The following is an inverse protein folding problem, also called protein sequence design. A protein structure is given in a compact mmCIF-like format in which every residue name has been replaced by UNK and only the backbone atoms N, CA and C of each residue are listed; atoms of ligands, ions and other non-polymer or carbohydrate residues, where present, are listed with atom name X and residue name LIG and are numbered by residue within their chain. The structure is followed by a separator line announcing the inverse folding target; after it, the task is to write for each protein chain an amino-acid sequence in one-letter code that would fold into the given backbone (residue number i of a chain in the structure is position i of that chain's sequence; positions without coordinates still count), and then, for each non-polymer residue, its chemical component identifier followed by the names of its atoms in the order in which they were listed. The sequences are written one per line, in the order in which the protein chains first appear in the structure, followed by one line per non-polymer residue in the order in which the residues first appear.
data_IF_503856828434
#
_entry.id   IF_503856828434
#
_cell.length_a   1.000
_cell.length_b   1.000
_cell.length_c   1.000
_cell.angle_alpha   90.00
_cell.angle_beta   90.00
_cell.angle_gamma   90.00
#
_symmetry.space_group_name_H-M   'P 1'
#
loop_
_entity.id
_entity.type
_entity.pdbx_description
1 polymer ?
#
# COMPACT_ATOMS: atom_id res chain seq x y z
N UNK A 1 0.61 18.67 -17.67
CA UNK A 1 -0.65 17.35 -17.47
C UNK A 1 -0.29 16.66 -16.77
N UNK A 2 -1.09 15.95 -15.59
CA UNK A 2 -1.22 15.03 -14.51
C UNK A 2 -0.74 13.48 -15.12
N UNK A 3 0.50 12.90 -14.85
CA UNK A 3 0.82 11.47 -15.62
C UNK A 3 0.46 10.65 -14.48
N UNK A 4 0.54 9.17 -14.70
CA UNK A 4 0.19 8.23 -13.77
C UNK A 4 1.21 7.15 -14.17
N UNK A 5 2.10 6.58 -12.89
CA UNK A 5 3.07 5.99 -12.56
C UNK A 5 2.55 4.91 -11.85
N UNK A 6 3.07 3.73 -12.01
CA UNK A 6 3.34 2.63 -11.19
C UNK A 6 4.48 2.60 -10.24
N UNK A 7 4.15 2.80 -9.06
CA UNK A 7 5.63 2.75 -7.98
C UNK A 7 5.71 1.52 -7.23
N UNK A 8 6.60 0.72 -7.11
CA UNK A 8 7.12 -0.49 -6.79
C UNK A 8 7.98 -0.56 -6.39
N UNK A 9 7.70 -1.05 -4.67
CA UNK A 9 9.18 -0.93 -3.40
C UNK A 9 8.97 -2.45 -2.78
N UNK A 10 9.74 -3.40 -2.84
CA UNK A 10 10.02 -4.52 -1.71
C UNK A 10 9.50 -4.19 -0.86
N UNK A 11 8.92 -5.56 0.03
CA UNK A 11 7.38 -5.62 0.51
C UNK A 11 8.48 -5.82 2.14
N UNK A 12 9.69 -5.80 2.24
CA UNK A 12 10.66 -5.79 3.13
C UNK A 12 10.79 -3.95 3.37
N UNK A 13 10.39 -2.69 2.41
CA UNK A 13 10.89 -1.92 3.04
C UNK A 13 9.60 -0.81 3.97
N UNK A 14 8.51 -2.01 3.73
CA UNK A 14 7.49 -1.72 4.58
C UNK A 14 7.11 -2.69 5.84
N UNK A 15 8.09 -3.34 6.16
CA UNK A 15 7.96 -4.31 7.64
C UNK A 15 6.54 -4.27 8.04
N UNK A 16 5.72 -3.64 8.45
CA UNK A 16 4.36 -2.90 9.08
C UNK A 16 3.58 -4.86 8.81
N UNK A 17 3.56 -4.84 7.38
CA UNK A 17 2.75 -5.99 6.75
C UNK A 17 2.86 -7.13 6.65
N UNK A 18 4.59 -7.05 6.42
CA UNK A 18 5.31 -8.13 5.70
C UNK A 18 5.00 -9.88 6.44
N UNK A 19 6.02 -9.28 7.51
CA UNK A 19 5.34 -10.67 8.55
C UNK A 19 4.11 -11.31 8.61
N UNK A 20 2.76 -10.55 8.34
CA UNK A 20 1.66 -10.91 8.31
C UNK A 20 1.51 -11.70 7.17
N UNK A 21 1.69 -11.12 6.00
CA UNK A 21 1.13 -11.38 4.85
C UNK A 21 2.30 -12.66 4.01
N UNK A 22 3.16 -13.18 4.78
CA UNK A 22 3.85 -14.44 4.21
C UNK A 22 3.72 -15.45 4.78
N UNK A 23 2.86 -15.71 5.87
CA UNK A 23 1.99 -16.59 6.44
C UNK A 23 0.68 -17.06 5.50
N UNK A 24 -0.07 -16.29 4.46
CA UNK A 24 -1.16 -16.03 4.25
C UNK A 24 -0.92 -16.30 2.47
N UNK A 25 -2.06 -16.52 2.11
CA UNK A 25 -1.98 -15.99 0.13
C UNK A 25 -3.48 -15.07 0.40
N UNK A 26 -2.99 -13.69 1.12
CA UNK A 26 -3.54 -12.51 1.61
C UNK A 26 -2.94 -11.48 0.24
N UNK A 27 -3.48 -11.35 -0.40
CA UNK A 27 -3.49 -9.78 -1.15
C UNK A 27 -4.30 -8.38 -0.22
N UNK A 28 -3.46 -7.43 0.19
CA UNK A 28 -3.98 -6.38 0.45
C UNK A 28 -4.28 -5.25 -0.69
N UNK A 29 -5.61 -4.83 -0.74
CA UNK A 29 -5.85 -3.72 -1.60
C UNK A 29 -6.31 -2.56 -1.07
N UNK A 30 -6.03 -1.15 -1.19
CA UNK A 30 -6.48 0.19 -0.54
C UNK A 30 -6.38 1.16 -1.47
N UNK A 31 -7.50 1.48 -1.64
CA UNK A 31 -7.61 2.26 -2.85
C UNK A 31 -8.08 4.17 -1.71
N UNK A 32 -6.92 4.57 -1.52
CA UNK A 32 -6.78 5.93 -1.26
C UNK A 32 -7.46 6.62 -2.56
N UNK A 33 -8.86 6.45 -3.18
CA UNK A 33 -9.22 7.40 -3.73
C UNK A 33 -9.46 8.99 -3.20
N UNK A 34 -8.05 9.67 -3.06
CA UNK A 34 -7.91 10.40 -1.78
C UNK A 34 -6.95 11.43 -2.34
N UNK A 35 -6.94 12.86 -1.79
CA UNK A 35 -5.90 14.33 -1.46
C UNK A 35 -4.67 13.75 -1.37
N UNK A 36 -3.30 14.51 -1.69
CA UNK A 36 -2.42 14.09 -0.78
C UNK A 36 -2.20 14.12 0.70
N UNK A 37 -3.09 14.51 1.71
CA UNK A 37 -3.40 14.59 2.79
C UNK A 37 -4.28 13.40 3.06
N UNK A 38 -4.46 12.19 2.33
CA UNK A 38 -4.96 10.86 2.99
C UNK A 38 -3.86 10.09 3.52
N UNK A 39 -4.49 9.43 4.77
CA UNK A 39 -3.47 8.47 5.12
C UNK A 39 -3.23 7.61 4.43
N UNK A 40 -1.38 6.84 4.54
CA UNK A 40 -1.55 5.85 3.50
C UNK A 40 -1.77 4.32 4.54
N UNK A 41 -2.41 3.53 3.99
CA UNK A 41 -3.51 2.21 4.61
C UNK A 41 -4.66 2.52 5.94
N UNK A 42 -5.27 3.56 5.66
CA UNK A 42 -6.48 3.61 6.20
C UNK A 42 -7.50 2.63 6.54
N UNK A 43 -7.13 1.95 5.00
CA UNK A 43 -8.26 0.57 4.98
C UNK A 43 -7.30 -0.27 3.97
N UNK A 44 -7.97 -1.41 4.06
CA UNK A 44 -7.48 -2.15 2.70
C UNK A 44 -8.72 -3.68 3.33
N UNK A 45 -8.65 -4.35 1.97
CA UNK A 45 -9.15 -5.49 1.47
C UNK A 45 -8.35 -6.71 1.47
N UNK A 46 -8.49 -7.20 2.59
CA UNK A 46 -7.87 -8.47 2.37
C UNK A 46 -8.85 -9.75 2.03
N UNK A 47 -7.84 -10.50 0.76
CA UNK A 47 -8.45 -11.59 -0.07
C UNK A 47 -7.66 -13.01 0.51
N UNK A 48 -8.10 -14.01 0.32
CA UNK A 48 -7.33 -15.62 0.57
C UNK A 48 -8.62 -16.09 1.76
N UNK A 49 -7.85 -17.24 2.23
CA UNK A 49 -8.80 -18.21 2.99
C UNK A 49 -8.25 -17.31 4.21
N UNK A 50 -7.99 -16.90 5.00
CA UNK A 50 -7.73 -16.27 6.13
C UNK A 50 -8.15 -15.00 5.87
N UNK A 51 -8.45 -14.09 5.33
CA UNK A 51 -8.88 -12.73 5.35
C UNK A 51 -9.54 -12.48 6.51
N UNK A 52 -10.39 -13.23 6.89
CA UNK A 52 -11.30 -13.34 8.54
C UNK A 52 -10.78 -13.25 9.55
N UNK A 53 -9.15 -13.53 9.47
CA UNK A 53 -8.19 -13.50 10.56
C UNK A 53 -7.14 -13.01 10.73
N UNK A 54 -6.88 -12.35 9.81
CA UNK A 54 -5.85 -11.29 9.42
C UNK A 54 -6.03 -10.10 10.57
N UNK A 55 -7.07 -9.91 11.13
CA UNK A 55 -7.18 -8.39 12.24
C UNK A 55 -6.92 -9.21 13.33
N UNK A 56 -6.71 -10.75 13.69
CA UNK A 56 -6.23 -11.36 14.67
C UNK A 56 -5.31 -11.15 14.83
N UNK A 57 -4.14 -11.56 13.64
CA UNK A 57 -3.14 -11.52 13.31
C UNK A 57 -1.93 -10.00 13.56
N UNK A 58 -2.80 -9.60 12.72
CA UNK A 58 -2.35 -8.05 12.87
C UNK A 58 -2.90 -6.97 14.49
N UNK A 59 -3.31 -7.57 15.47
CA UNK A 59 -3.79 -7.12 16.68
C UNK A 59 -2.52 -7.12 17.25
N UNK A 60 -1.45 -8.35 16.99
CA UNK A 60 -0.52 -8.14 17.65
C UNK A 60 0.84 -7.60 17.36
N UNK A 61 0.54 -6.85 16.50
CA UNK A 61 1.57 -5.92 15.37
C UNK A 61 1.70 -4.71 16.61
N UNK A 62 2.91 -3.88 17.06
CA UNK A 62 3.11 -2.99 17.81
C UNK A 62 3.13 -2.11 17.37
N UNK A 63 3.01 -1.46 16.18
CA UNK A 63 2.56 -0.32 15.63
C UNK A 63 1.19 -0.13 15.26
N UNK A 64 0.59 -1.11 15.43
CA UNK A 64 -1.31 -1.28 15.55
C UNK A 64 -1.94 -0.92 16.47
N UNK A 65 -2.60 0.10 16.52
CA UNK A 65 -3.37 0.96 17.94
C UNK A 65 -4.37 0.46 17.75
N UNK A 66 -5.37 0.49 16.87
CA UNK A 66 -6.64 -0.27 16.58
C UNK A 66 -7.20 -0.69 15.19
N UNK A 67 -7.27 -1.58 14.43
CA UNK A 67 -8.24 -2.65 14.26
C UNK A 67 -9.81 -2.99 14.15
N UNK A 68 -10.45 -2.74 13.08
CA UNK A 68 -11.86 -3.18 12.95
C UNK A 68 -12.15 -3.50 11.60
N UNK A 69 -13.18 -4.39 11.51
CA UNK A 69 -13.80 -5.14 10.61
C UNK A 69 -15.14 -4.66 10.09
N UNK A 70 -14.33 -3.51 8.76
CA UNK A 70 -15.80 -2.85 8.46
C UNK A 70 -16.95 -3.18 7.18
N UNK A 71 -16.38 -4.29 6.77
CA UNK A 71 -17.36 -4.86 5.73
C UNK A 71 -16.75 -6.51 5.20
N UNK A 72 -17.83 -7.76 4.79
CA UNK A 72 -17.27 -8.59 4.73
C UNK A 72 -17.62 -9.15 3.12
N UNK A 73 -17.49 -9.39 2.07
CA UNK A 73 -17.81 -9.82 1.34
C UNK A 73 -17.06 -11.39 1.09
N UNK A 74 -18.25 -12.16 -0.17
CA UNK A 74 -17.75 -13.69 -0.40
C UNK A 74 -15.88 -13.90 -0.54
N UNK A 75 -15.76 -12.97 -1.42
CA UNK A 75 -14.20 -12.99 -1.44
C UNK A 75 -13.00 -11.86 -1.07
N UNK A 76 -13.74 -11.54 -0.23
CA UNK A 76 -12.98 -9.89 0.65
C UNK A 76 -13.56 -9.42 1.73
N UNK A 77 -12.77 -8.50 2.95
CA UNK A 77 -12.96 -8.27 3.93
C UNK A 77 -12.36 -7.00 3.77
N UNK A 78 -13.19 -5.63 4.34
CA UNK A 78 -12.81 -5.14 4.38
C UNK A 78 -12.30 -4.64 6.40
N UNK A 79 -11.01 -3.98 6.17
CA UNK A 79 -10.51 -3.68 7.68
C UNK A 79 -10.48 -1.61 7.57
N UNK A 80 -10.40 -1.41 8.66
CA UNK A 80 -10.03 -0.24 8.85
C UNK A 80 -8.57 -0.32 10.01
N UNK A 81 -7.65 0.21 9.93
CA UNK A 81 -6.61 0.28 10.41
C UNK A 81 -6.42 1.60 10.83
N UNK A 82 -5.74 1.48 12.16
CA UNK A 82 -5.42 3.27 12.83
C UNK A 82 -3.87 2.70 13.26
N UNK A 83 -2.61 3.59 13.18
CA UNK A 83 -1.18 3.20 12.82
C UNK A 83 -0.65 4.12 13.93
N UNK A 84 0.41 3.68 14.89
CA UNK A 84 0.80 4.71 15.74
C UNK A 84 2.20 5.17 14.91
N UNK A 85 1.73 5.99 14.62
CA UNK A 85 2.87 6.67 13.68
C UNK A 85 4.55 6.98 14.51
N UNK A 86 4.62 6.84 16.10
CA UNK A 86 5.47 7.28 16.54
C UNK A 86 6.63 5.68 16.59
N UNK A 87 5.99 5.22 16.09
CA UNK A 87 6.49 3.57 15.81
C UNK A 87 7.99 3.67 14.94
N UNK A 88 8.73 2.88 15.41
CA UNK A 88 10.08 2.69 14.47
C UNK A 88 9.58 2.02 13.05
N UNK A 89 8.20 1.04 13.37
CA UNK A 89 8.10 -0.48 12.29
C UNK A 89 7.81 0.53 11.08
N UNK A 90 6.45 2.21 11.56
CA UNK A 90 5.95 2.53 10.75
C UNK A 90 6.98 3.62 9.99
N UNK A 91 7.92 4.46 10.28
CA UNK A 91 9.03 4.98 9.97
C UNK A 91 9.17 4.88 8.62
N UNK A 92 9.36 4.38 7.67
CA UNK A 92 9.35 3.96 6.82
C UNK A 92 8.19 4.13 5.21
N UNK A 93 6.49 4.22 6.15
CA UNK A 93 6.00 4.24 5.77
C UNK A 93 5.34 6.02 5.84
N UNK A 94 5.40 6.09 6.75
CA UNK A 94 5.32 7.99 7.50
C UNK A 94 6.68 8.74 6.10
N UNK A 95 7.44 8.36 6.23
CA UNK A 95 8.28 8.92 5.06
C UNK A 95 7.55 8.69 3.61
N UNK A 96 7.48 7.64 3.20
CA UNK A 96 7.05 7.31 1.80
C UNK A 96 5.28 8.63 2.09
N UNK A 97 4.94 8.46 3.14
CA UNK A 97 3.49 9.64 2.91
C UNK A 97 4.48 10.81 2.65
N UNK A 98 4.55 11.07 3.23
CA UNK A 98 5.63 12.71 3.74
C UNK A 98 5.85 13.25 2.18
N UNK A 99 6.99 11.96 1.29
CA UNK A 99 7.26 12.21 0.56
C UNK A 99 5.96 12.44 -0.71
N UNK A 100 5.34 11.25 -0.95
CA UNK A 100 4.18 11.49 -1.79
C UNK A 100 3.66 12.73 -1.57
N UNK A 101 2.89 13.52 -0.29
CA UNK A 101 2.39 14.75 -0.02
C UNK A 101 3.19 15.88 -0.61
N UNK A 102 4.46 15.92 -0.57
CA UNK A 102 5.19 17.28 -0.27
C UNK A 102 5.26 17.14 -2.22
N UNK A 103 5.58 16.14 -2.55
CA UNK A 103 5.85 15.91 -4.27
C UNK A 103 3.84 16.53 -5.06
N UNK A 104 3.20 16.50 -3.98
CA UNK A 104 1.81 16.80 -4.36
C UNK A 104 1.18 15.29 -5.43
N UNK A 105 1.41 14.07 -4.84
CA UNK A 105 1.42 12.71 -5.81
C UNK A 105 -0.44 12.33 -4.74
N UNK A 106 -0.93 12.45 -5.99
CA UNK A 106 -2.44 11.46 -5.23
C UNK A 106 -2.08 9.62 -5.73
N UNK A 107 -2.11 9.02 -4.89
CA UNK A 107 -1.95 7.53 -4.99
C UNK A 107 -3.24 7.11 -5.31
N UNK A 108 -3.96 6.49 -6.39
CA UNK A 108 -5.40 5.97 -7.04
C UNK A 108 -5.52 5.05 -5.92
N UNK A 109 -4.24 3.91 -6.07
CA UNK A 109 -4.88 2.81 -5.80
C UNK A 109 -3.30 2.32 -5.37
N UNK A 110 -3.30 1.23 -4.14
CA UNK A 110 -1.97 0.69 -3.70
C UNK A 110 -2.58 -1.02 -3.08
N UNK A 111 -1.49 -1.83 -3.55
CA UNK A 111 -1.87 -3.68 -3.45
C UNK A 111 -0.18 -3.16 -2.94
N UNK A 112 -0.62 -4.84 -1.86
CA UNK A 112 0.50 -5.26 -0.95
C UNK A 112 0.58 -6.92 -1.35
N UNK A 113 1.44 -7.58 -2.01
CA UNK A 113 1.45 -8.97 -1.95
C UNK A 113 2.78 -8.94 -0.61
N UNK A 114 3.26 -10.81 -0.96
CA UNK A 114 4.67 -10.93 -0.02
C UNK A 114 5.37 -10.46 -0.79
N UNK A 115 5.53 -10.19 -2.00
CA UNK A 115 6.72 -9.27 -2.92
C UNK A 115 7.46 -8.34 -2.77
N UNK A 116 5.73 -7.25 -3.12
CA UNK A 116 6.08 -6.09 -3.28
C UNK A 116 4.88 -5.24 -2.61
N UNK A 117 4.76 -4.18 -2.42
CA UNK A 117 3.67 -3.23 -2.44
C UNK A 117 4.55 -2.11 -3.89
N UNK A 118 2.85 -2.22 -4.41
CA UNK A 118 2.66 -1.57 -5.63
C UNK A 118 1.84 -0.45 -5.74
N UNK A 119 1.95 0.74 -5.88
CA UNK A 119 1.21 2.20 -5.84
C UNK A 119 1.14 2.42 -7.26
N UNK A 120 0.05 2.55 -7.72
CA UNK A 120 -0.29 3.21 -8.53
C UNK A 120 -0.60 4.69 -8.40
N UNK A 121 0.00 5.93 -8.91
CA UNK A 121 0.28 6.72 -8.61
C UNK A 121 0.09 7.89 -9.50
N UNK A 122 -1.01 9.32 -9.14
CA UNK A 122 -0.70 10.11 -10.52
C UNK A 122 0.17 11.95 -9.74
N UNK A 123 1.21 12.07 -10.91
CA UNK A 123 1.52 12.79 -10.21
C UNK A 123 1.59 14.11 -11.39
N UNK A 124 1.18 15.11 -10.13
CA UNK A 124 1.36 16.73 -10.95
C UNK A 124 2.05 16.96 -12.27
N UNK A 125 3.64 16.81 -11.99
CA UNK A 125 4.21 16.96 -12.74
C UNK A 125 5.35 15.90 -13.06
N UNK A 126 6.20 16.25 -14.53
CA UNK A 126 7.25 15.34 -14.78
C UNK A 126 8.37 15.30 -13.67
N UNK A 127 8.47 16.50 -12.99
CA UNK A 127 9.60 16.56 -11.55
C UNK A 127 9.46 16.19 -10.67
N UNK A 128 7.75 16.03 -10.15
CA UNK A 128 7.63 15.30 -8.97
C UNK A 128 7.80 13.55 -9.48
N UNK A 129 7.68 13.34 -10.71
CA UNK A 129 8.31 11.70 -11.26
C UNK A 129 9.51 11.66 -10.43
N UNK A 130 10.07 12.67 -10.96
CA UNK A 130 11.99 12.27 -11.09
C UNK A 130 12.35 12.98 -9.49
N UNK A 131 11.89 13.51 -8.88
CA UNK A 131 12.02 13.45 -7.61
C UNK A 131 11.61 12.88 -6.69
N UNK A 132 10.10 12.09 -7.05
CA UNK A 132 9.71 10.62 -6.05
C UNK A 132 11.14 9.35 -6.45
N UNK A 133 11.65 9.52 -7.77
CA UNK A 133 12.44 8.38 -8.31
C UNK A 133 13.51 8.55 -7.65
N UNK A 134 13.70 10.02 -6.90
CA UNK A 134 16.03 10.37 -6.57
C UNK A 134 15.50 10.49 -4.97
N UNK A 135 14.50 10.75 -4.38
CA UNK A 135 14.50 10.83 -3.12
C UNK A 135 13.12 10.20 -2.17
N UNK A 136 13.10 8.87 -2.92
CA UNK A 136 12.38 7.60 -2.45
C UNK A 136 12.92 6.94 -1.33
N UNK A 137 14.58 7.07 -1.23
CA UNK A 137 15.29 6.18 -0.61
C UNK A 137 15.40 5.07 -0.50
N UNK A 138 14.72 4.08 -1.10
CA UNK A 138 14.56 3.01 -1.37
C UNK A 138 15.31 2.41 -2.49
N UNK A 139 16.05 1.20 -2.34
CA UNK A 139 17.96 0.93 -2.92
C UNK A 139 16.87 0.16 -4.45
N UNK A 140 15.81 -0.32 -4.32
CA UNK A 140 15.40 -1.14 -5.54
C UNK A 140 14.18 -0.47 -5.64
N UNK A 141 13.45 0.21 -5.60
CA UNK A 141 12.57 1.67 -6.10
C UNK A 141 12.15 1.25 -7.57
N UNK A 142 11.22 1.16 -7.98
CA UNK A 142 10.75 1.21 -9.44
C UNK A 142 9.26 2.17 -10.19
N UNK A 143 9.76 3.02 -11.00
CA UNK A 143 8.69 3.64 -11.71
C UNK A 143 8.76 3.50 -12.62
N UNK A 144 7.25 3.01 -12.92
CA UNK A 144 6.71 2.88 -14.25
C UNK A 144 5.72 3.02 -15.28
N UNK A 145 5.92 4.01 -16.15
CA UNK A 145 4.63 4.85 -16.80
C UNK A 145 3.93 3.82 -17.44
N UNK A 146 2.33 4.49 -16.82
CA UNK A 146 1.11 3.40 -16.75
C UNK A 146 0.56 3.94 -18.04
N UNK A 147 0.74 3.66 -19.61
CA UNK A 147 -0.01 4.08 -20.58
C UNK A 147 -1.37 3.89 -20.55
N UNK A 148 -1.38 2.74 -20.14
CA UNK A 148 -2.57 1.56 -19.78
C UNK A 148 -3.32 1.51 -18.40
N UNK A 149 -4.47 2.13 -18.16
CA UNK A 149 -4.96 1.93 -16.90
C UNK A 149 -6.13 0.66 -17.19
N UNK A 150 -5.73 -0.57 -17.90
CA UNK A 150 -5.82 -1.78 -17.97
C UNK A 150 -5.54 -2.40 -16.50
N UNK A 151 -6.88 -1.76 -15.31
CA UNK A 151 -6.33 -3.00 -14.32
C UNK A 151 -7.16 -4.37 -14.62
N UNK A 152 -6.62 -5.22 -14.99
CA UNK A 152 -6.61 -6.43 -15.30
C UNK A 152 -6.90 -6.98 -13.94
N UNK A 153 -7.97 -7.59 -13.79
CA UNK A 153 -7.84 -8.43 -12.38
C UNK A 153 -6.75 -9.04 -12.37
N UNK A 154 -6.42 -9.01 -10.89
CA UNK A 154 -5.32 -9.23 -10.33
C UNK A 154 -5.34 -10.87 -9.96
N UNK A 155 -5.72 -11.66 -11.12
CA UNK A 155 -6.04 -13.32 -10.52
C UNK A 155 -4.65 -14.14 -10.17
N UNK A 156 -4.75 -14.36 -8.58
CA UNK A 156 -3.10 -15.14 -8.38
C UNK A 156 -3.43 -16.39 -8.99
N UNK A 157 -2.25 -17.14 -10.14
CA UNK A 157 -2.50 -17.78 -10.43
C UNK A 157 -1.89 -18.71 -9.39
N UNK A 158 -2.69 -19.58 -8.55
CA UNK A 158 -2.36 -20.87 -7.76
C UNK A 158 -1.44 -21.75 -8.56
N UNK A 159 -0.51 -21.46 -7.57
CA UNK A 159 0.81 -22.71 -8.01
C UNK A 159 1.08 -23.76 -7.28
#
# INVERSE_FOLDING_TARGET
MSQVYRLMLPAEEINLLYPHLREVDALLEFASLGTPDTPLLPRFWAYGSDREVLADQLITAPALTAISKQAVCPDRVCYRVDWDLSTKEVTNLDRLRTLLRDLGVTVLFGCITPAEWVLVCQFPTQEAVLRCYTDCGYPDCRLAHQTDLDFKEYHPTNG
#
